data_IF_439780695003
#
_entry.id   IF_439780695003
#
_cell.length_a   1.000
_cell.length_b   1.000
_cell.length_c   1.000
_cell.angle_alpha   90.00
_cell.angle_beta   90.00
_cell.angle_gamma   90.00
#
_symmetry.space_group_name_H-M   'P 1'
#
loop_
_entity.id
_entity.type
_entity.pdbx_description
1 polymer ?
#
# COMPACT_ATOMS: atom_id res chain seq x y z
N UNK A 1 5.30 6.23 -19.04
CA UNK A 1 4.91 5.02 -18.96
C UNK A 1 4.29 3.85 -17.63
N UNK A 2 3.45 2.92 -17.57
CA UNK A 2 2.75 2.78 -16.31
C UNK A 2 3.78 1.74 -15.29
N UNK A 3 5.25 1.21 -16.16
CA UNK A 3 5.95 0.33 -14.61
C UNK A 3 6.70 1.64 -14.10
N UNK A 4 6.19 2.83 -14.14
CA UNK A 4 7.09 3.82 -13.16
C UNK A 4 6.23 4.05 -11.93
N UNK A 5 4.84 4.27 -12.27
CA UNK A 5 4.05 4.51 -11.15
C UNK A 5 4.07 3.61 -10.42
N UNK A 6 4.19 2.09 -10.69
CA UNK A 6 3.87 0.93 -9.89
C UNK A 6 5.04 1.00 -8.93
N UNK A 7 6.29 1.13 -10.00
CA UNK A 7 7.58 1.33 -9.02
C UNK A 7 7.94 2.43 -7.81
N UNK A 8 7.10 3.49 -7.86
CA UNK A 8 7.33 4.51 -6.84
C UNK A 8 6.35 4.05 -6.23
N UNK A 9 4.82 3.55 -6.55
CA UNK A 9 4.14 2.60 -5.14
C UNK A 9 5.03 1.91 -4.41
N UNK A 10 5.27 1.15 -4.92
CA UNK A 10 6.12 -0.31 -4.50
C UNK A 10 7.22 0.41 -3.13
N UNK A 11 7.74 1.06 -4.05
CA UNK A 11 9.18 1.70 -2.97
C UNK A 11 8.51 2.41 -1.71
N UNK A 12 7.54 3.68 -2.23
CA UNK A 12 6.96 4.02 -1.00
C UNK A 12 6.03 3.13 0.21
N UNK A 13 6.05 1.64 -0.18
CA UNK A 13 5.25 0.81 0.68
C UNK A 13 6.56 0.01 1.45
N UNK A 14 7.80 -0.29 0.54
CA UNK A 14 8.84 -0.52 1.25
C UNK A 14 9.48 0.31 2.35
N UNK A 15 9.90 1.31 1.83
CA UNK A 15 10.05 2.49 2.91
C UNK A 15 9.17 2.75 3.90
N UNK A 16 8.08 2.65 3.90
CA UNK A 16 6.93 2.46 5.06
C UNK A 16 7.06 0.86 5.98
N UNK A 17 7.14 0.02 5.24
CA UNK A 17 7.11 -1.13 6.18
C UNK A 17 8.80 -0.77 6.79
N UNK A 18 10.35 -0.39 6.24
CA UNK A 18 11.27 -0.58 6.76
C UNK A 18 11.04 0.30 7.94
N UNK A 19 10.66 1.90 7.99
CA UNK A 19 10.36 2.79 8.97
C UNK A 19 9.60 1.72 10.12
N UNK A 20 8.06 0.99 9.69
CA UNK A 20 7.65 0.26 11.02
C UNK A 20 8.90 -0.74 11.50
N UNK A 21 9.68 -1.42 10.62
CA UNK A 21 10.58 -2.33 11.43
C UNK A 21 11.54 -1.40 12.10
N UNK A 22 12.28 -0.41 11.91
CA UNK A 22 12.79 0.17 12.38
C UNK A 22 12.79 0.85 13.66
N UNK A 23 11.42 1.25 13.32
CA UNK A 23 10.61 1.90 14.49
C UNK A 23 10.43 0.99 15.73
N UNK A 24 10.43 -0.32 15.57
CA UNK A 24 10.27 -1.34 17.25
C UNK A 24 11.64 -1.53 17.74
N UNK A 25 13.04 -0.84 16.79
CA UNK A 25 14.48 -0.65 17.54
C UNK A 25 14.25 0.62 17.99
N UNK A 26 13.70 1.57 17.52
CA UNK A 26 13.99 2.87 17.87
C UNK A 26 12.33 3.86 18.47
N UNK A 27 11.65 3.67 19.32
CA UNK A 27 10.28 3.86 19.21
C UNK A 27 9.88 5.40 18.89
N UNK A 28 11.19 6.21 18.71
CA UNK A 28 10.89 7.57 18.12
C UNK A 28 10.58 7.80 16.54
N UNK A 29 11.06 6.80 16.20
CA UNK A 29 10.49 6.52 14.53
C UNK A 29 9.08 6.26 14.49
N UNK A 30 8.33 5.14 15.33
CA UNK A 30 6.84 4.76 15.42
C UNK A 30 6.03 6.01 15.19
N UNK A 31 6.58 7.14 16.00
CA UNK A 31 5.47 8.56 15.69
C UNK A 31 5.75 8.92 14.20
N UNK A 32 7.18 9.12 13.82
CA UNK A 32 7.27 9.07 12.22
C UNK A 32 6.73 8.10 11.20
N UNK A 33 6.49 6.84 11.36
CA UNK A 33 5.68 6.26 10.99
C UNK A 33 3.73 5.96 10.95
N UNK A 34 3.44 6.14 12.08
CA UNK A 34 2.17 6.83 12.20
C UNK A 34 1.26 8.38 11.54
N UNK A 35 2.50 9.05 12.00
CA UNK A 35 2.24 10.15 11.18
C UNK A 35 2.06 10.23 9.21
N UNK A 36 3.37 9.44 8.89
CA UNK A 36 3.30 9.55 7.86
C UNK A 36 1.91 8.30 7.00
N UNK A 37 2.05 7.34 7.94
CA UNK A 37 0.32 6.13 7.34
C UNK A 37 -1.07 7.13 7.18
N UNK A 38 -0.74 8.03 8.69
CA UNK A 38 -2.49 9.44 8.51
C UNK A 38 -2.51 10.05 7.12
N UNK A 39 -0.98 10.46 6.82
CA UNK A 39 -1.14 11.47 5.69
C UNK A 39 -1.69 10.25 4.42
N UNK A 40 -0.65 9.30 4.48
CA UNK A 40 -1.22 8.14 3.17
C UNK A 40 -2.54 8.19 3.10
N UNK A 41 -2.75 7.93 4.41
CA UNK A 41 -4.40 7.51 4.29
C UNK A 41 -5.69 8.20 4.13
N UNK A 42 -5.07 9.73 4.95
CA UNK A 42 -5.99 10.76 4.33
C UNK A 42 -6.31 11.07 2.93
N UNK A 43 -4.92 11.32 2.03
CA UNK A 43 -4.67 11.07 0.94
C UNK A 43 -5.80 10.41 0.09
N UNK A 44 -5.60 8.79 0.47
CA UNK A 44 -6.62 8.17 -0.12
C UNK A 44 -7.93 8.24 0.13
N UNK A 45 -8.21 8.23 1.39
CA UNK A 45 -9.68 8.52 1.79
C UNK A 45 -10.28 9.47 0.78
N UNK A 46 -9.61 10.94 0.91
CA UNK A 46 -10.10 11.92 -0.31
C UNK A 46 -10.20 11.66 -2.01
N UNK A 47 -9.25 10.61 -1.81
CA UNK A 47 -9.85 10.13 -3.23
C UNK A 47 -10.95 9.14 -3.77
N UNK A 48 -10.56 8.46 -2.66
CA UNK A 48 -12.02 7.02 -2.61
C UNK A 48 -13.57 7.95 -2.17
N UNK A 49 -13.57 9.38 -1.62
CA UNK A 49 -14.80 9.67 -0.95
C UNK A 49 -15.87 9.83 -1.88
N UNK A 50 -15.56 10.34 -3.13
CA UNK A 50 -16.73 11.08 -3.93
C UNK A 50 -16.81 9.31 -4.99
N UNK A 51 -16.06 8.22 -5.25
CA UNK A 51 -16.40 6.61 -5.26
C UNK A 51 -17.15 6.28 -4.09
N UNK A 52 -16.69 5.96 -3.24
CA UNK A 52 -17.73 5.81 -2.02
C UNK A 52 -18.95 6.45 -1.97
N UNK A 53 -19.62 7.77 -2.02
CA UNK A 53 -20.93 7.91 -2.39
C UNK A 53 -21.35 7.74 -3.86
N UNK A 54 -20.96 7.39 -4.68
CA UNK A 54 -21.36 7.08 -5.82
C UNK A 54 -22.18 5.37 -5.71
N UNK A 55 -21.26 4.69 -5.08
CA UNK A 55 -22.05 3.25 -4.59
C UNK A 55 -22.08 3.36 -3.16
N UNK A 56 -22.70 4.33 -2.74
CA UNK A 56 -23.54 4.00 -1.50
C UNK A 56 -22.90 3.67 -0.40
N UNK A 57 -21.47 3.09 -0.49
CA UNK A 57 -20.64 2.31 0.59
C UNK A 57 -19.74 3.33 1.37
N UNK A 58 -20.03 3.95 2.17
CA UNK A 58 -19.94 5.32 3.03
C UNK A 58 -18.90 4.14 4.15
N UNK A 59 -20.25 3.44 4.37
CA UNK A 59 -19.52 2.68 5.99
C UNK A 59 -18.06 2.01 5.78
N UNK A 60 -18.43 0.99 4.72
CA UNK A 60 -17.00 0.35 4.29
C UNK A 60 -15.58 1.42 4.38
N UNK A 61 -15.93 2.76 4.11
CA UNK A 61 -14.23 3.66 4.17
C UNK A 61 -14.02 3.88 5.71
N UNK A 62 -15.00 3.61 6.61
CA UNK A 62 -14.12 3.62 8.35
C UNK A 62 -13.48 2.61 8.28
N UNK A 63 -13.44 0.91 7.76
CA UNK A 63 -12.36 0.06 7.87
C UNK A 63 -11.60 -0.06 7.28
N UNK A 64 -11.12 1.02 6.36
CA UNK A 64 -10.08 1.46 5.14
C UNK A 64 -8.85 1.85 6.26
N UNK A 65 -8.65 2.60 7.08
CA UNK A 65 -7.54 3.40 8.19
C UNK A 65 -7.12 1.78 8.65
N UNK A 66 -7.73 1.00 9.32
CA UNK A 66 -7.63 -0.11 9.67
C UNK A 66 -6.68 -1.43 9.07
N UNK A 67 -7.23 -1.31 7.79
CA UNK A 67 -6.53 -2.37 7.00
C UNK A 67 -5.52 -2.03 6.30
N UNK A 68 -4.68 -0.44 6.20
CA UNK A 68 -3.78 0.07 5.99
C UNK A 68 -2.64 -0.66 6.04
N UNK A 69 -2.03 -0.90 7.67
CA UNK A 69 -1.31 -1.78 7.17
C UNK A 69 -0.89 -3.15 7.05
N UNK A 70 -1.92 -4.15 7.22
CA UNK A 70 -2.52 -5.33 6.31
C UNK A 70 -2.12 -4.81 4.94
N UNK A 71 -2.47 -3.94 4.40
CA UNK A 71 -2.06 -3.57 3.03
C UNK A 71 -0.82 -3.44 2.45
N UNK A 72 0.25 -2.49 3.61
CA UNK A 72 1.24 -2.16 3.34
C UNK A 72 2.26 -3.80 3.01
N UNK A 73 1.91 -4.54 4.30
CA UNK A 73 2.34 -5.93 3.96
C UNK A 73 2.36 -6.61 2.43
N UNK A 74 1.32 -6.42 2.39
CA UNK A 74 0.34 -7.28 0.66
C UNK A 74 1.39 -6.70 -0.54
N UNK A 75 1.72 -5.05 -0.18
CA UNK A 75 1.99 -4.74 -1.49
C UNK A 75 3.46 -4.80 -1.73
N UNK A 76 4.30 -5.30 -0.11
CA UNK A 76 5.66 -5.22 -0.04
C UNK A 76 6.02 -7.05 -0.68
N UNK A 77 5.26 -8.32 -0.10
CA UNK A 77 4.92 -9.26 -0.67
C UNK A 77 4.71 -9.18 -2.27
N UNK A 78 3.73 -9.03 -2.69
CA UNK A 78 2.78 -9.12 -4.21
C UNK A 78 4.61 -8.27 -4.70
N UNK A 79 4.90 -7.36 -4.44
CA UNK A 79 6.36 -6.51 -5.44
C UNK A 79 7.30 -7.80 -4.95
N UNK A 80 7.71 -8.33 -4.09
CA UNK A 80 8.61 -9.02 -3.63
C UNK A 80 8.66 -10.89 -4.94
N UNK A 81 6.96 -11.06 -5.14
CA UNK A 81 7.43 -12.55 -5.76
C UNK A 81 6.59 -11.94 -7.27
N UNK A 82 6.25 -10.80 -7.55
CA UNK A 82 6.40 -10.28 -8.99
C UNK A 82 7.54 -10.34 -9.46
N UNK A 83 8.84 -9.86 -8.75
CA UNK A 83 10.19 -9.79 -9.59
C UNK A 83 10.45 -11.49 -9.27
N UNK A 84 9.94 -11.96 -8.82
CA UNK A 84 10.39 -13.86 -8.74
C UNK A 84 9.60 -14.78 -10.35
N UNK A 85 8.20 -13.97 -10.76
CA UNK A 85 7.08 -14.97 -11.38
C UNK A 85 7.31 -14.40 -12.70
N UNK A 86 7.64 -15.31 -13.53
CA UNK A 86 7.64 -15.81 -15.02
C UNK A 86 5.95 -15.74 -14.90
N UNK A 87 5.07 -14.84 -15.06
CA UNK A 87 3.72 -14.75 -15.22
C UNK A 87 3.31 -15.57 -16.83
N UNK A 88 2.78 -16.84 -16.16
CA UNK A 88 2.04 -18.08 -17.19
C UNK A 88 0.76 -17.43 -17.04
N UNK A 89 0.34 -17.45 -18.02
CA UNK A 89 -0.94 -17.06 -18.51
C UNK A 89 -1.40 -18.20 -19.64
N UNK A 90 -2.35 -18.91 -19.64
CA UNK A 90 -2.56 -19.88 -20.06
C UNK A 90 -0.98 -21.15 -21.39
N UNK A 91 -0.49 -21.40 -20.59
CA UNK A 91 0.79 -21.56 -21.11
C UNK A 91 1.32 -20.78 -21.86
N UNK A 92 1.21 -19.29 -22.11
CA UNK A 92 2.00 -18.29 -22.81
C UNK A 92 2.69 -17.96 -21.72
N UNK A 93 4.34 -17.37 -22.13
CA UNK A 93 4.35 -16.20 -21.11
C UNK A 93 4.52 -14.60 -21.77
N UNK A 94 4.07 -14.46 -20.83
CA UNK A 94 3.33 -12.82 -21.10
C UNK A 94 4.62 -12.24 -20.78
N UNK A 95 5.10 -11.81 -21.42
CA UNK A 95 6.92 -10.44 -21.45
C UNK A 95 6.48 -9.37 -21.02
#
# INVERSE_FOLDING_TARGET
>A
KMTGILAMVYLLNVLLFALFVYGIVHPVYLAWFSAALLVKTTVELVYLLPVANFFHCRRRLLLFPVLQPLHIVYIVLAGFLGFAGVYRWKDRTVK
#
